data_IF_176137472982
#
_entry.id   IF_176137472982
#
_cell.length_a   1.000
_cell.length_b   1.000
_cell.length_c   1.000
_cell.angle_alpha   90.00
_cell.angle_beta   90.00
_cell.angle_gamma   90.00
#
_symmetry.space_group_name_H-M   'P 1'
#
loop_
_entity.id
_entity.type
_entity.pdbx_description
1 polymer ?
#
# COMPACT_ATOMS: atom_id res chain seq x y z
N UNK A 1 5.67 -15.17 1.01
CA UNK A 1 4.98 -14.13 2.14
C UNK A 1 3.77 -14.07 0.41
N UNK A 2 2.59 -13.78 1.61
CA UNK A 2 1.20 -14.02 1.21
C UNK A 2 0.78 -12.06 0.45
N UNK A 3 0.38 -12.24 -0.91
CA UNK A 3 0.02 -11.08 -1.60
C UNK A 3 0.14 -9.63 -0.92
N UNK A 4 -0.51 -10.07 -0.09
CA UNK A 4 -1.23 -9.05 0.91
C UNK A 4 0.33 -8.33 1.90
N UNK A 5 0.43 -8.76 2.39
CA UNK A 5 1.79 -8.55 3.01
C UNK A 5 2.76 -8.06 2.53
N UNK A 6 3.43 -8.41 1.48
CA UNK A 6 4.23 -7.65 0.27
C UNK A 6 3.76 -6.11 -0.39
N UNK A 7 2.55 -6.15 -0.34
CA UNK A 7 1.83 -5.11 -0.71
C UNK A 7 1.90 -3.88 0.35
N UNK A 8 1.24 -4.31 1.77
CA UNK A 8 1.84 -3.35 3.11
C UNK A 8 3.29 -3.09 3.54
N UNK A 9 4.26 -4.08 3.05
CA UNK A 9 5.69 -3.71 3.15
C UNK A 9 6.24 -2.27 2.29
N UNK A 10 5.67 -2.43 0.53
CA UNK A 10 6.36 -1.29 -0.01
C UNK A 10 5.80 -0.35 0.65
N UNK A 11 4.22 -0.12 0.56
CA UNK A 11 3.68 0.76 1.11
C UNK A 11 4.14 1.73 2.47
N UNK A 12 4.96 0.78 3.59
CA UNK A 12 5.46 0.95 4.49
C UNK A 12 7.23 1.65 4.26
N UNK A 13 7.40 1.14 3.59
CA UNK A 13 8.53 1.39 3.27
C UNK A 13 8.85 2.94 2.46
N UNK A 14 7.81 3.30 1.55
CA UNK A 14 7.39 4.74 0.74
C UNK A 14 7.47 5.15 1.40
N UNK A 15 6.47 5.14 2.57
CA UNK A 15 6.08 6.18 3.45
C UNK A 15 7.03 6.30 4.25
N UNK A 16 7.81 5.17 4.74
CA UNK A 16 9.13 5.86 5.57
C UNK A 16 10.09 6.57 5.30
N UNK A 17 10.49 6.58 4.03
CA UNK A 17 11.85 6.56 2.79
C UNK A 17 11.06 8.84 2.69
N UNK A 18 9.52 8.81 2.32
CA UNK A 18 9.40 9.57 1.27
C UNK A 18 7.85 10.92 2.11
N UNK A 19 7.57 9.99 3.63
CA UNK A 19 7.21 11.01 4.50
C UNK A 19 5.57 11.92 3.22
N UNK A 20 4.67 11.26 2.56
CA UNK A 20 3.75 11.92 1.99
C UNK A 20 2.89 12.64 2.68
N UNK A 21 1.84 13.16 2.51
CA UNK A 21 1.22 13.87 3.27
C UNK A 21 -0.35 12.89 3.04
N UNK A 22 -0.74 12.30 1.55
CA UNK A 22 -1.52 11.24 1.06
C UNK A 22 -0.68 10.28 0.28
N UNK A 23 -0.80 9.35 0.42
CA UNK A 23 -0.24 7.93 -0.48
C UNK A 23 -1.20 6.73 -0.50
N UNK A 24 -1.21 6.46 -1.99
CA UNK A 24 -2.33 5.05 -2.22
C UNK A 24 -1.04 3.99 -3.34
N UNK A 25 -0.96 3.54 -2.67
CA UNK A 25 -0.60 2.33 -3.43
C UNK A 25 -1.60 0.78 -4.39
N UNK A 26 -1.60 0.73 -5.62
CA UNK A 26 -2.35 -0.67 -5.89
C UNK A 26 -1.41 -1.48 -6.86
N UNK A 27 -1.06 -2.50 -6.45
CA UNK A 27 -0.63 -3.79 -6.56
C UNK A 27 -1.16 -4.80 -7.45
N UNK A 28 -0.23 -5.17 -8.78
CA UNK A 28 -1.12 -5.61 -9.64
C UNK A 28 -0.12 -7.55 -9.57
N UNK A 29 -0.81 -8.23 -9.12
CA UNK A 29 0.11 -10.13 -8.58
C UNK A 29 -0.60 -10.86 -9.73
N UNK A 30 0.38 -11.27 -10.28
CA UNK A 30 0.06 -12.01 -11.46
C UNK A 30 -0.26 -13.20 -10.93
N UNK A 31 -1.69 -13.85 -11.31
CA UNK A 31 -1.93 -15.63 -10.45
C UNK A 31 -1.78 -16.83 -10.73
N UNK A 32 -1.14 -16.88 -9.94
CA UNK A 32 -1.47 -18.72 -10.26
C UNK A 32 -2.69 -19.50 -10.13
N UNK A 33 -3.27 -19.53 -11.36
CA UNK A 33 -4.64 -20.47 -11.57
C UNK A 33 -5.59 -19.07 -11.41
N UNK A 34 -5.42 -18.17 -12.08
CA UNK A 34 -6.49 -17.42 -13.17
C UNK A 34 -7.59 -16.23 -11.93
N UNK A 35 -6.86 -16.00 -11.12
CA UNK A 35 -7.35 -15.48 -9.80
C UNK A 35 -7.02 -14.59 -9.52
N UNK A 36 -7.03 -12.69 -9.82
CA UNK A 36 -6.38 -12.08 -9.78
C UNK A 36 -6.87 -11.08 -8.09
N UNK A 37 -5.70 -10.37 -7.52
CA UNK A 37 -6.28 -9.88 -6.13
C UNK A 37 -5.85 -8.65 -6.27
N UNK A 38 -6.94 -7.62 -6.23
CA UNK A 38 -6.72 -6.09 -5.88
C UNK A 38 -6.70 -5.42 -4.70
N UNK A 39 -5.47 -5.08 -3.86
CA UNK A 39 -5.51 -4.28 -2.76
C UNK A 39 -5.34 -3.17 -2.55
N UNK A 40 -6.39 -2.11 -2.02
CA UNK A 40 -6.35 -0.53 -2.32
C UNK A 40 -6.26 -1.02 -0.54
N UNK A 41 -5.33 0.68 -0.37
CA UNK A 41 -5.10 1.21 0.86
C UNK A 41 -4.63 2.35 0.78
N UNK A 42 -4.86 3.00 1.86
CA UNK A 42 -5.05 5.31 1.50
C UNK A 42 -4.77 5.18 2.75
N UNK A 43 -3.90 6.59 3.32
CA UNK A 43 -3.54 6.94 4.39
C UNK A 43 -3.21 8.18 4.63
N UNK A 44 -4.13 9.27 4.93
CA UNK A 44 -3.95 10.86 5.22
C UNK A 44 -3.04 10.72 6.50
N UNK A 45 -2.42 11.38 6.41
CA UNK A 45 -1.78 12.58 7.39
C UNK A 45 -1.84 13.65 7.60
N UNK A 46 -3.41 14.18 8.21
CA UNK A 46 -3.33 15.11 8.73
C UNK A 46 -4.21 15.28 9.81
N UNK A 47 -3.05 15.97 10.83
CA UNK A 47 -2.83 16.07 12.31
C UNK A 47 -3.16 17.83 11.84
N UNK A 48 -4.18 17.90 11.55
CA UNK A 48 -4.52 19.28 12.04
C UNK A 48 -3.94 19.73 13.67
N UNK A 49 -3.20 20.03 14.13
CA UNK A 49 -2.89 20.50 15.73
C UNK A 49 -3.55 21.61 16.13
N UNK A 50 -3.91 21.82 17.05
CA UNK A 50 -5.21 23.05 17.27
C UNK A 50 -4.76 24.46 17.65
#
# INVERSE_FOLDING_TARGET
IFQEHATNKILEDFIACVQPKWAKIETIWNARGGIDVRVERERFQGEDNP
#
